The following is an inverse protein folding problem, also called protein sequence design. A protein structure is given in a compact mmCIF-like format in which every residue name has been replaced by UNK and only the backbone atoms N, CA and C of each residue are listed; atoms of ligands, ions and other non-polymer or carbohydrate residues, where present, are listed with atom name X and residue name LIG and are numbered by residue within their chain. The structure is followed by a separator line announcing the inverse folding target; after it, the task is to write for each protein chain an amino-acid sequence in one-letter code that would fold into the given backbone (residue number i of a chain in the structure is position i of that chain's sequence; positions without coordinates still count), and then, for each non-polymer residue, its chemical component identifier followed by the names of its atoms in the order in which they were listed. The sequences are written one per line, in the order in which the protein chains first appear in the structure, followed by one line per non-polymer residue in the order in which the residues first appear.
data_IF_083872298500
#
_entry.id   IF_083872298500
#
_cell.length_a   1.000
_cell.length_b   1.000
_cell.length_c   1.000
_cell.angle_alpha   90.00
_cell.angle_beta   90.00
_cell.angle_gamma   90.00
#
_symmetry.space_group_name_H-M   'P 1'
#
loop_
_entity.id
_entity.type
_entity.pdbx_description
1 polymer ?
#
# COMPACT_ATOMS: atom_id res chain seq x y z
N UNK A 1 -15.63 23.29 -31.81
CA UNK A 1 -16.92 23.14 -31.04
C UNK A 1 -17.39 21.58 -31.01
N UNK A 2 -17.89 21.79 -32.50
CA UNK A 2 -18.24 20.16 -33.52
C UNK A 2 -17.24 19.30 -33.23
N UNK A 3 -16.34 19.35 -34.17
CA UNK A 3 -14.78 18.77 -33.61
C UNK A 3 -14.54 17.94 -32.16
N UNK A 4 -14.81 19.08 -31.38
CA UNK A 4 -13.81 18.82 -29.78
C UNK A 4 -15.62 17.68 -29.51
N UNK A 5 -16.96 17.61 -29.63
CA UNK A 5 -18.11 17.26 -29.30
C UNK A 5 -18.03 15.51 -29.88
N UNK A 6 -17.47 15.96 -31.70
CA UNK A 6 -17.62 14.01 -31.89
C UNK A 6 -16.01 13.66 -31.61
N UNK A 7 -15.18 13.98 -30.98
CA UNK A 7 -14.12 13.10 -30.10
C UNK A 7 -14.28 12.79 -29.40
N UNK A 8 -14.88 13.59 -28.16
CA UNK A 8 -15.65 13.15 -27.27
C UNK A 8 -16.33 12.22 -27.05
N UNK A 9 -17.24 11.81 -27.90
CA UNK A 9 -18.03 11.38 -28.28
C UNK A 9 -18.13 9.71 -28.97
N UNK A 10 -16.75 10.24 -29.34
CA UNK A 10 -16.30 8.84 -29.74
C UNK A 10 -15.21 8.50 -29.09
N UNK A 11 -14.49 8.95 -28.46
CA UNK A 11 -13.92 8.53 -26.97
C UNK A 11 -14.61 8.02 -26.36
N UNK A 12 -16.00 8.31 -25.32
CA UNK A 12 -16.90 7.67 -24.68
C UNK A 12 -17.56 6.60 -25.32
N UNK A 13 -17.71 6.33 -26.63
CA UNK A 13 -18.52 5.35 -27.14
C UNK A 13 -17.32 4.18 -27.52
N UNK A 14 -16.08 4.31 -27.57
CA UNK A 14 -14.64 3.80 -27.25
C UNK A 14 -15.13 2.94 -25.89
N UNK A 15 -15.13 3.84 -24.53
CA UNK A 15 -15.00 3.34 -23.31
C UNK A 15 -16.41 2.13 -22.98
N UNK A 16 -17.59 2.29 -23.70
CA UNK A 16 -18.80 1.71 -23.71
C UNK A 16 -18.33 -0.26 -23.01
N UNK A 17 -17.41 -0.53 -23.80
CA UNK A 17 -17.56 -2.10 -23.41
C UNK A 17 -16.83 -1.98 -21.58
N UNK A 18 -15.80 -0.85 -21.57
CA UNK A 18 -15.24 -0.94 -19.76
C UNK A 18 -16.53 -0.37 -18.67
N UNK A 19 -17.52 0.11 -19.10
CA UNK A 19 -17.82 0.65 -18.18
C UNK A 19 -19.47 -0.25 -17.95
N UNK A 20 -19.63 -0.83 -18.69
CA UNK A 20 -20.29 -2.25 -18.49
C UNK A 20 -19.77 -3.35 -17.56
N UNK A 21 -17.95 -2.76 -17.61
CA UNK A 21 -17.66 -4.08 -16.70
C UNK A 21 -17.27 -3.58 -15.25
N UNK A 22 -16.95 -2.00 -15.23
CA UNK A 22 -16.92 -1.47 -14.41
C UNK A 22 -18.55 -0.97 -13.51
N UNK A 23 -19.38 -1.19 -13.87
CA UNK A 23 -20.50 -1.19 -13.55
C UNK A 23 -21.44 -2.21 -12.74
N UNK A 24 -20.82 -3.68 -13.80
CA UNK A 24 -21.31 -5.12 -13.54
C UNK A 24 -19.98 -5.31 -11.95
N UNK A 25 -18.64 -4.97 -11.65
CA UNK A 25 -18.09 -5.12 -10.46
C UNK A 25 -18.27 -4.17 -9.34
N UNK A 26 -19.13 -2.83 -9.65
CA UNK A 26 -19.87 -2.01 -9.05
C UNK A 26 -20.73 -2.58 -7.93
N UNK A 27 -21.92 -3.43 -8.94
CA UNK A 27 -23.62 -4.15 -8.08
C UNK A 27 -22.74 -5.01 -7.62
N UNK A 28 -21.20 -6.05 -7.58
CA UNK A 28 -21.22 -7.10 -7.51
C UNK A 28 -20.86 -6.60 -5.85
N UNK A 29 -19.34 -5.40 -6.27
CA UNK A 29 -19.03 -5.03 -4.82
C UNK A 29 -20.46 -4.61 -3.94
N UNK A 30 -21.26 -4.06 -4.76
CA UNK A 30 -22.44 -3.86 -3.21
C UNK A 30 -23.46 -4.95 -3.01
N UNK A 31 -23.04 -6.02 -3.38
CA UNK A 31 -23.61 -7.61 -2.77
C UNK A 31 -23.07 -7.60 -2.31
N UNK A 32 -21.54 -7.55 -2.19
CA UNK A 32 -20.52 -8.58 -1.60
C UNK A 32 -20.24 -7.89 -0.50
N UNK A 33 -20.09 -6.31 -0.20
CA UNK A 33 -20.15 -5.55 0.68
C UNK A 33 -20.40 -5.83 2.13
N UNK A 34 -22.13 -6.38 2.02
CA UNK A 34 -23.22 -6.69 2.84
C UNK A 34 -22.23 -8.50 4.00
N UNK A 35 -21.61 -9.45 3.03
CA UNK A 35 -20.72 -10.11 4.10
C UNK A 35 -19.36 -9.95 4.44
N UNK A 36 -18.53 -8.88 4.31
CA UNK A 36 -17.38 -9.06 4.35
C UNK A 36 -16.88 -7.72 5.41
N UNK A 37 -17.77 -6.37 5.49
CA UNK A 37 -17.62 -5.45 6.18
C UNK A 37 -18.05 -5.44 7.98
N UNK A 38 -18.05 -6.62 8.44
CA UNK A 38 -18.37 -7.10 9.47
C UNK A 38 -17.75 -6.52 10.46
N UNK A 39 -16.52 -6.93 10.10
CA UNK A 39 -15.15 -7.13 11.14
C UNK A 39 -13.45 -6.45 10.87
N UNK A 40 -13.95 -5.39 10.10
CA UNK A 40 -12.91 -4.40 10.07
C UNK A 40 -12.86 -3.30 10.67
N UNK A 41 -12.31 -3.26 12.01
CA UNK A 41 -11.88 -1.94 13.07
C UNK A 41 -12.23 -0.75 12.09
N UNK A 42 -13.10 0.00 12.25
CA UNK A 42 -12.80 1.26 11.53
C UNK A 42 -11.74 2.44 11.43
N UNK A 43 -10.44 1.63 10.44
CA UNK A 43 -9.26 2.59 10.61
C UNK A 43 -10.62 4.36 10.61
N UNK A 44 -10.59 4.89 10.90
CA UNK A 44 -11.16 6.32 10.95
C UNK A 44 -10.45 7.17 9.38
N UNK A 45 -11.46 6.75 8.63
CA UNK A 45 -10.65 7.59 7.27
C UNK A 45 -10.16 9.19 7.29
N UNK A 46 -11.18 9.86 7.98
CA UNK A 46 -10.46 11.33 8.04
C UNK A 46 -9.20 11.02 8.46
N UNK A 47 -8.67 10.55 9.84
CA UNK A 47 -7.08 10.80 9.74
C UNK A 47 -5.94 10.20 9.16
N UNK A 48 -6.77 9.27 8.38
CA UNK A 48 -5.95 8.30 7.47
C UNK A 48 -5.64 9.41 6.03
N UNK A 49 -7.10 9.83 5.67
CA UNK A 49 -6.49 11.12 4.12
C UNK A 49 -5.95 12.16 5.07
N UNK A 50 -5.69 12.80 5.66
CA UNK A 50 -5.24 13.96 6.44
C UNK A 50 -3.61 12.89 6.77
N UNK A 51 -2.94 11.79 6.91
CA UNK A 51 -1.24 11.95 6.66
C UNK A 51 -1.26 11.92 5.37
N UNK A 52 -2.04 11.25 4.49
CA UNK A 52 -2.07 10.71 3.42
C UNK A 52 -1.61 12.14 2.91
N UNK A 53 -2.33 13.22 2.67
CA UNK A 53 -1.92 14.60 2.19
C UNK A 53 -0.96 15.12 2.76
N UNK A 54 0.17 14.71 3.30
CA UNK A 54 1.25 15.06 3.99
C UNK A 54 2.40 14.77 3.34
N UNK A 55 1.87 13.37 3.38
CA UNK A 55 2.93 12.11 2.81
C UNK A 55 3.30 12.17 1.14
N UNK A 56 2.28 13.35 0.36
CA UNK A 56 2.61 14.01 -1.05
C UNK A 56 4.23 14.64 -1.02
N UNK A 57 3.98 15.41 0.18
CA UNK A 57 5.38 16.15 0.53
C UNK A 57 6.75 16.16 1.35
N UNK A 58 5.83 15.08 2.39
CA UNK A 58 6.88 14.48 3.71
C UNK A 58 6.46 12.92 4.07
N UNK A 59 6.82 12.05 3.36
CA UNK A 59 6.84 10.99 3.56
C UNK A 59 8.27 10.19 4.12
N UNK A 60 8.39 9.63 5.54
CA UNK A 60 9.14 9.06 6.19
C UNK A 60 8.83 7.68 6.77
N UNK A 61 7.42 7.17 6.90
CA UNK A 61 6.64 5.79 7.70
C UNK A 61 6.46 6.38 8.77
N UNK A 62 5.86 7.27 8.86
CA UNK A 62 5.65 7.96 10.37
C UNK A 62 4.24 6.95 10.49
N UNK A 63 3.48 6.28 11.37
CA UNK A 63 2.60 5.79 11.80
C UNK A 63 1.43 6.75 12.75
N UNK A 64 0.83 6.01 12.00
CA UNK A 64 -1.05 7.29 12.63
C UNK A 64 -1.14 7.44 13.91
N UNK A 65 -0.05 6.84 14.70
CA UNK A 65 -0.27 6.83 16.51
C UNK A 65 0.52 8.06 16.99
N UNK A 66 1.76 8.75 15.95
CA UNK A 66 2.39 9.58 16.21
C UNK A 66 2.03 11.26 15.76
N UNK A 67 2.05 11.82 17.32
CA UNK A 67 1.42 13.15 17.49
C UNK A 67 2.62 14.01 16.57
N UNK A 68 3.56 13.75 16.20
CA UNK A 68 4.23 15.02 16.02
C UNK A 68 3.90 14.73 14.17
N UNK A 69 3.39 13.10 13.73
CA UNK A 69 3.16 12.93 12.91
C UNK A 69 1.65 14.07 12.06
N UNK A 70 0.68 13.90 13.00
CA UNK A 70 -0.19 15.23 13.08
C UNK A 70 -0.16 16.18 12.61
N UNK A 71 0.78 17.09 13.74
CA UNK A 71 1.02 18.12 13.51
C UNK A 71 1.68 18.57 12.05
N UNK A 72 2.94 17.62 11.65
CA UNK A 72 3.52 17.58 10.54
C UNK A 72 1.84 17.79 9.36
N UNK A 73 1.33 17.06 9.35
CA UNK A 73 -0.20 16.84 8.53
C UNK A 73 -0.88 17.91 8.23
N UNK A 74 -0.98 18.41 9.92
CA UNK A 74 -1.93 19.88 9.66
C UNK A 74 -1.06 20.55 8.91
N UNK A 75 0.30 20.92 8.94
CA UNK A 75 1.10 22.62 8.39
C UNK A 75 1.14 22.36 7.06
N UNK A 76 0.99 20.78 6.36
CA UNK A 76 0.81 20.19 4.95
C UNK A 76 -0.35 20.61 4.57
N UNK A 77 -1.65 20.13 5.38
CA UNK A 77 -3.15 20.72 5.00
C UNK A 77 -3.52 21.86 4.80
N UNK A 78 -2.78 22.98 5.59
CA UNK A 78 -3.45 24.54 5.48
C UNK A 78 -2.07 24.64 4.76
N UNK A 79 -0.97 24.26 3.76
CA UNK A 79 -0.52 24.88 2.95
C UNK A 79 -0.77 24.24 2.14
N UNK A 80 -1.72 22.82 1.49
CA UNK A 80 -2.44 22.83 0.30
C UNK A 80 -3.82 23.46 0.54
N UNK A 81 -4.41 23.78 1.70
CA UNK A 81 -5.92 24.13 1.32
C UNK A 81 -5.53 25.86 0.95
N UNK A 82 -4.86 26.49 1.81
CA UNK A 82 -4.41 27.90 1.10
C UNK A 82 -3.65 27.87 0.09
N UNK A 83 -2.88 26.97 -0.69
CA UNK A 83 -2.72 27.27 -2.31
C UNK A 83 -3.71 27.36 -3.33
N UNK A 84 -4.61 26.11 -3.00
CA UNK A 84 -6.19 26.18 -3.46
C UNK A 84 -7.02 27.29 -3.49
N UNK A 85 -7.28 28.10 -2.13
CA UNK A 85 -7.57 29.38 -2.04
C UNK A 85 -7.18 30.25 -3.39
N UNK A 86 -5.87 30.34 -2.79
CA UNK A 86 -5.00 31.67 -3.83
C UNK A 86 -5.06 30.91 -5.20
N UNK A 87 -4.90 30.08 -5.29
CA UNK A 87 -5.10 29.63 -7.31
C UNK A 87 -6.65 30.15 -7.71
N UNK A 88 -7.46 30.08 -7.12
CA UNK A 88 -8.92 30.26 -7.31
C UNK A 88 -9.03 31.74 -7.11
N UNK A 89 -8.21 32.33 -6.45
CA UNK A 89 -8.41 34.07 -6.56
C UNK A 89 -7.48 34.86 -7.33
N UNK A 90 -6.06 34.07 -7.55
CA UNK A 90 -5.12 34.67 -8.64
C UNK A 90 -5.12 34.25 -9.80
N UNK A 91 -5.63 33.36 -10.50
CA UNK A 91 -5.91 32.92 -11.71
C UNK A 91 -7.50 33.09 -12.39
N UNK A 92 -7.33 32.71 -13.80
CA UNK A 92 -8.62 32.97 -14.69
C UNK A 92 -9.18 31.38 -14.40
N UNK A 93 -10.31 31.38 -15.11
CA UNK A 93 -11.48 30.62 -14.45
C UNK A 93 -11.16 29.29 -14.78
N UNK A 94 -10.10 29.02 -16.21
CA UNK A 94 -9.83 28.23 -17.17
C UNK A 94 -8.47 27.11 -16.11
N UNK A 95 -7.40 28.13 -15.60
CA UNK A 95 -6.46 27.81 -15.21
C UNK A 95 -6.88 27.09 -13.54
N UNK A 96 -7.63 27.74 -12.50
CA UNK A 96 -7.95 27.08 -11.85
C UNK A 96 -9.68 25.98 -11.83
N UNK A 97 -10.36 25.75 -12.47
CA UNK A 97 -11.03 25.04 -12.62
C UNK A 97 -10.35 23.85 -13.06
N UNK A 98 -9.18 23.73 -14.20
CA UNK A 98 -8.28 22.50 -14.52
C UNK A 98 -7.48 21.88 -13.15
N UNK A 99 -7.32 22.64 -12.47
CA UNK A 99 -6.49 22.13 -11.19
C UNK A 99 -7.25 21.91 -10.19
N UNK A 100 -8.65 21.92 -10.52
CA UNK A 100 -9.57 21.80 -9.23
C UNK A 100 -10.01 20.55 -10.00
N UNK A 101 -10.63 20.46 -11.61
CA UNK A 101 -10.86 19.30 -11.79
C UNK A 101 -10.01 17.80 -11.86
N UNK A 102 -8.14 18.33 -11.84
CA UNK A 102 -7.14 17.43 -11.49
C UNK A 102 -7.44 17.00 -10.42
N UNK A 103 -7.95 17.33 -9.20
CA UNK A 103 -7.84 17.30 -8.05
C UNK A 103 -8.79 15.98 -7.26
N UNK A 104 -9.72 16.62 -7.96
CA UNK A 104 -11.26 16.73 -7.43
C UNK A 104 -12.12 15.21 -8.46
N UNK A 105 -11.64 14.85 -9.52
CA UNK A 105 -12.14 14.35 -10.35
C UNK A 105 -11.83 12.64 -10.27
N UNK A 106 -10.23 12.22 -10.41
CA UNK A 106 -9.76 11.34 -9.58
C UNK A 106 -10.05 10.79 -8.43
N UNK A 107 -10.15 11.87 -7.06
CA UNK A 107 -10.09 11.59 -5.85
C UNK A 107 -11.89 10.97 -5.21
N UNK A 108 -12.70 11.72 -6.16
CA UNK A 108 -14.02 11.38 -5.75
C UNK A 108 -14.86 10.01 -5.96
N UNK A 109 -14.56 9.54 -7.04
CA UNK A 109 -14.98 7.88 -6.90
C UNK A 109 -14.49 7.16 -6.20
N UNK A 110 -13.25 7.66 -5.26
CA UNK A 110 -11.94 6.50 -4.31
C UNK A 110 -13.26 6.82 -2.69
N UNK A 111 -13.44 8.30 -2.82
CA UNK A 111 -13.73 8.81 -1.30
C UNK A 111 -15.03 8.43 -1.12
N UNK A 112 -15.72 9.11 -2.37
CA UNK A 112 -17.59 9.10 -2.11
C UNK A 112 -17.75 7.29 -1.61
N UNK A 113 -17.44 6.53 -2.09
CA UNK A 113 -17.76 5.21 -1.50
C UNK A 113 -17.33 5.16 0.07
N UNK A 114 -16.11 4.97 0.28
CA UNK A 114 -15.36 5.33 1.42
C UNK A 114 -16.32 5.83 2.48
N UNK A 115 -16.52 7.29 2.35
CA UNK A 115 -17.48 7.77 3.21
C UNK A 115 -19.10 7.43 2.78
N UNK A 116 -19.66 6.85 2.16
CA UNK A 116 -20.79 6.13 2.07
C UNK A 116 -20.88 4.72 3.09
N UNK A 117 -19.88 3.69 2.38
CA UNK A 117 -19.91 2.65 2.70
C UNK A 117 -18.91 2.31 3.94
N UNK A 118 -18.07 3.01 4.27
CA UNK A 118 -17.05 2.82 4.87
C UNK A 118 -16.42 1.90 4.74
N UNK A 119 -15.83 1.30 3.43
CA UNK A 119 -14.74 0.73 2.44
C UNK A 119 -12.97 2.08 2.65
N UNK A 120 -12.62 1.26 2.00
CA UNK A 120 -11.05 1.71 2.64
C UNK A 120 -10.57 1.92 1.16
N UNK A 121 -10.91 2.30 -0.05
CA UNK A 121 -10.75 2.11 -1.91
C UNK A 121 -9.58 3.13 -1.46
N UNK A 122 -9.73 4.59 -1.41
CA UNK A 122 -9.19 5.68 -0.76
C UNK A 122 -7.63 5.42 -0.21
N UNK A 123 -6.83 4.34 0.42
CA UNK A 123 -6.09 4.08 0.73
C UNK A 123 -4.93 3.31 -0.65
N UNK A 124 -5.40 3.60 -1.38
CA UNK A 124 -4.99 2.59 -2.98
C UNK A 124 -4.18 3.87 -3.55
N UNK A 125 -2.81 4.05 -3.14
CA UNK A 125 -2.83 5.48 -3.29
C UNK A 125 -2.22 5.00 -5.00
N UNK A 126 -1.75 4.68 -6.25
CA UNK A 126 -1.74 4.55 -7.44
C UNK A 126 -2.48 5.48 -8.15
N UNK A 127 -3.92 5.25 -7.39
CA UNK A 127 -4.98 5.32 -8.08
C UNK A 127 -5.71 7.30 -7.66
N UNK A 128 -4.46 7.74 -7.07
CA UNK A 128 -4.90 9.24 -6.47
C UNK A 128 -3.40 9.75 -7.10
N UNK A 129 -2.60 9.18 -7.26
CA UNK A 129 -1.85 9.94 -8.40
C UNK A 129 -1.94 11.48 -9.02
N UNK A 130 -3.21 11.95 -10.20
CA UNK A 130 -3.37 12.17 -10.59
C UNK A 130 -3.77 13.85 -9.41
N UNK A 131 -4.59 13.31 -8.86
CA UNK A 131 -5.42 14.35 -7.02
C UNK A 131 -3.86 15.12 -6.66
N UNK A 132 -2.81 14.35 -6.76
CA UNK A 132 -1.52 14.56 -5.74
C UNK A 132 -0.56 15.65 -6.88
N UNK A 133 -0.51 15.09 -8.15
CA UNK A 133 0.12 16.38 -9.31
C UNK A 133 -0.69 17.17 -8.93
N UNK A 134 -2.27 17.13 -9.33
CA UNK A 134 -3.07 18.75 -8.83
C UNK A 134 -2.38 19.48 -7.71
N UNK A 135 -2.67 18.77 -6.46
CA UNK A 135 -2.36 19.35 -5.44
C UNK A 135 -0.68 20.55 -5.23
N UNK A 136 0.63 19.34 -5.84
CA UNK A 136 1.79 19.61 -6.22
C UNK A 136 1.99 21.01 -6.78
N UNK A 137 0.59 21.05 -7.90
CA UNK A 137 1.18 22.24 -9.23
C UNK A 137 0.44 23.42 -8.37
N UNK A 138 -0.44 23.11 -7.37
CA UNK A 138 -1.14 24.09 -6.69
C UNK A 138 -0.23 24.98 -6.04
N UNK A 139 0.54 24.02 -5.04
CA UNK A 139 1.23 24.24 -4.28
C UNK A 139 2.55 25.09 -4.63
N UNK A 140 2.81 24.56 -5.39
CA UNK A 140 4.23 25.36 -6.41
C UNK A 140 4.02 26.64 -7.44
N UNK A 141 2.42 26.42 -7.38
CA UNK A 141 2.33 28.12 -7.93
C UNK A 141 2.29 28.76 -6.69
N UNK A 142 1.13 28.91 -5.93
CA UNK A 142 1.34 29.45 -4.52
C UNK A 142 2.96 29.38 -4.32
N UNK A 143 3.53 28.91 -4.29
CA UNK A 143 5.10 29.09 -3.73
C UNK A 143 5.66 29.81 -4.71
N UNK A 144 5.70 30.14 -5.89
CA UNK A 144 6.44 30.74 -6.73
C UNK A 144 5.99 32.41 -7.02
N UNK A 145 4.47 32.27 -6.77
CA UNK A 145 3.90 33.38 -7.30
C UNK A 145 4.15 34.52 -5.65
N UNK A 146 4.09 33.77 -4.41
CA UNK A 146 4.95 34.58 -3.44
C UNK A 146 6.40 35.24 -3.49
N UNK A 147 7.01 33.77 -3.88
CA UNK A 147 8.46 34.42 -4.30
C UNK A 147 8.58 35.78 -4.64
N UNK A 148 7.83 35.71 -6.21
CA UNK A 148 7.94 36.72 -7.14
C UNK A 148 7.53 38.06 -6.50
N UNK A 149 6.18 37.82 -6.42
CA UNK A 149 5.33 39.11 -6.28
C UNK A 149 5.03 39.56 -4.59
N UNK A 150 6.08 38.80 -3.44
CA UNK A 150 6.24 39.34 -2.29
C UNK A 150 6.91 40.36 -1.76
N UNK A 151 6.63 41.85 -1.11
CA UNK A 151 6.69 42.66 -0.41
C UNK A 151 6.65 42.58 1.57
N UNK A 152 7.73 43.73 1.59
CA UNK A 152 8.13 43.57 3.16
C UNK A 152 8.32 42.14 3.72
N UNK A 153 7.50 42.08 5.11
CA UNK A 153 8.03 40.91 5.74
C UNK A 153 7.40 39.56 4.90
N UNK A 154 6.56 39.63 3.94
CA UNK A 154 6.43 38.34 3.53
C UNK A 154 7.72 37.40 2.21
N UNK A 155 8.44 38.75 2.04
CA UNK A 155 9.64 38.25 0.96
C UNK A 155 10.26 37.52 1.83
N UNK A 156 10.52 37.63 3.12
CA UNK A 156 11.41 36.74 3.63
C UNK A 156 10.62 35.21 4.27
N UNK A 157 9.72 35.27 4.49
CA UNK A 157 8.61 33.73 5.16
C UNK A 157 7.94 32.79 3.79
N UNK A 158 8.39 33.34 2.33
CA UNK A 158 7.69 32.03 1.44
C UNK A 158 9.01 31.54 1.27
N UNK A 159 10.42 32.18 0.89
CA UNK A 159 11.77 31.52 0.80
C UNK A 159 11.95 30.28 1.82
N UNK A 160 11.50 30.29 3.32
CA UNK A 160 11.70 29.39 4.27
C UNK A 160 10.99 28.02 4.00
N UNK A 161 9.75 28.73 3.82
CA UNK A 161 8.71 27.67 3.69
C UNK A 161 9.06 26.71 2.36
N UNK A 162 9.35 27.33 1.43
CA UNK A 162 9.53 27.12 0.15
C UNK A 162 11.12 25.59 0.22
N UNK A 163 12.30 26.52 0.99
CA UNK A 163 13.16 25.52 1.38
C UNK A 163 13.27 24.22 2.57
N UNK A 164 11.92 24.59 3.16
CA UNK A 164 11.06 23.66 4.29
C UNK A 164 10.73 22.68 3.39
N UNK A 165 9.83 22.86 2.36
CA UNK A 165 9.01 21.76 1.44
C UNK A 165 9.80 21.08 0.79
N UNK A 166 11.87 21.67 0.34
CA UNK A 166 12.34 21.14 -0.87
C UNK A 166 12.88 20.03 -0.04
N UNK A 167 13.63 20.19 1.18
CA UNK A 167 14.27 19.48 2.09
C UNK A 167 13.64 18.41 2.89
N UNK A 168 11.61 18.92 3.01
CA UNK A 168 11.42 17.36 3.27
C UNK A 168 11.24 16.58 2.04
N UNK A 169 10.86 16.86 0.91
CA UNK A 169 10.92 16.09 0.10
C UNK A 169 12.27 15.28 -0.11
N UNK A 170 13.50 15.82 0.02
CA UNK A 170 14.96 15.35 0.02
C UNK A 170 15.16 14.25 0.90
N UNK A 171 14.84 14.59 2.09
CA UNK A 171 14.61 13.56 3.18
C UNK A 171 13.61 12.58 3.55
N UNK A 172 12.18 12.72 2.69
CA UNK A 172 11.47 11.36 2.41
C UNK A 172 12.33 10.64 1.01
N UNK A 173 12.79 11.47 0.61
CA UNK A 173 13.50 10.46 -1.15
C UNK A 173 14.76 10.00 -0.72
N UNK A 174 15.00 10.50 0.59
CA UNK A 174 16.46 9.73 0.77
C UNK A 174 16.51 8.16 1.87
N UNK A 175 15.03 8.68 2.58
CA UNK A 175 14.82 7.70 3.79
C UNK A 175 14.13 6.41 2.91
N UNK A 176 13.48 6.91 1.88
CA UNK A 176 12.63 5.90 0.77
C UNK A 176 13.52 5.08 -0.12
N UNK A 177 14.78 5.89 -0.59
CA UNK A 177 15.52 4.95 -1.39
C UNK A 177 16.46 3.92 -0.39
N UNK A 178 16.36 4.47 0.99
CA UNK A 178 16.92 3.26 1.60
C UNK A 178 16.63 2.19 2.16
N UNK A 179 15.34 2.28 2.12
CA UNK A 179 14.51 1.49 3.05
C UNK A 179 14.36 -0.20 2.35
N UNK A 180 14.13 -1.11 2.73
CA UNK A 180 13.76 -2.65 1.84
C UNK A 180 12.12 -2.66 1.63
N UNK A 181 11.44 -2.33 2.60
CA UNK A 181 9.99 -2.16 2.44
C UNK A 181 9.26 -0.59 2.99
N UNK A 182 8.51 -0.39 2.14
CA UNK A 182 7.41 1.25 3.04
C UNK A 182 6.26 0.42 2.78
N UNK A 183 5.40 1.46 3.76
CA UNK A 183 3.87 1.27 4.11
C UNK A 183 3.38 1.02 3.03
N UNK A 184 3.16 2.02 2.11
CA UNK A 184 2.31 1.48 1.27
C UNK A 184 2.13 0.26 0.50
N UNK A 185 3.37 -0.33 0.73
CA UNK A 185 3.27 -2.02 -0.13
C UNK A 185 2.20 -3.17 0.57
N UNK A 186 1.40 -2.59 1.58
CA UNK A 186 0.10 -3.50 1.94
C UNK A 186 0.63 -4.60 2.63
N UNK A 187 -0.19 -5.78 1.60
CA UNK A 187 0.26 -7.19 1.90
C UNK A 187 1.66 -7.57 1.88
N UNK A 188 2.37 -6.77 1.24
CA UNK A 188 3.76 -7.33 0.45
C UNK A 188 4.97 -6.77 2.02
N UNK A 189 4.43 -5.80 2.72
CA UNK A 189 5.51 -4.85 3.46
C UNK A 189 6.46 -5.68 4.12
N UNK A 190 5.88 -7.48 4.35
CA UNK A 190 6.94 -8.03 4.76
C UNK A 190 7.62 -8.96 3.76
N UNK A 191 7.65 -8.54 3.14
CA UNK A 191 8.20 -9.70 1.66
C UNK A 191 9.92 -9.88 1.99
N UNK A 192 10.75 -8.97 2.19
CA UNK A 192 12.43 -8.63 2.32
C UNK A 192 12.44 -9.45 3.45
N UNK A 193 11.95 -9.69 4.60
CA UNK A 193 12.43 -10.48 5.61
C UNK A 193 12.06 -11.75 5.41
N UNK A 194 10.25 -12.48 4.78
CA UNK A 194 10.52 -13.35 4.21
C UNK A 194 11.16 -14.22 3.61
N UNK A 195 11.55 -13.19 2.43
CA UNK A 195 12.58 -13.37 1.41
C UNK A 195 13.96 -14.04 2.10
N UNK A 196 14.27 -13.04 3.19
CA UNK A 196 16.14 -13.43 3.68
C UNK A 196 16.14 -15.18 4.78
N UNK A 197 14.28 -15.03 5.39
CA UNK A 197 14.04 -16.60 6.21
C UNK A 197 14.44 -17.93 4.79
N UNK A 198 14.20 -17.36 4.01
CA UNK A 198 13.92 -18.67 3.04
C UNK A 198 15.14 -18.25 2.20
N UNK A 199 16.02 -17.73 1.67
CA UNK A 199 17.10 -17.29 0.94
C UNK A 199 18.44 -18.36 1.89
N UNK A 200 18.18 -18.19 3.49
CA UNK A 200 18.90 -19.28 4.11
C UNK A 200 19.03 -20.43 4.26
N UNK A 201 18.41 -20.51 3.46
CA UNK A 201 17.75 -22.09 3.26
C UNK A 201 18.81 -22.72 1.87
N UNK A 202 19.54 -24.06 1.93
CA UNK A 202 20.24 -24.17 0.51
C UNK A 202 19.65 -24.81 -0.41
N UNK A 203 18.30 -25.58 0.05
CA UNK A 203 18.09 -26.15 -1.28
C UNK A 203 15.91 -25.72 -0.56
N UNK A 204 15.44 -24.49 -0.85
CA UNK A 204 14.06 -24.24 -0.39
C UNK A 204 13.29 -24.58 -1.23
N UNK A 205 11.83 -25.28 -0.63
CA UNK A 205 10.46 -25.50 -1.54
C UNK A 205 9.88 -24.73 -0.70
N UNK A 206 9.02 -23.79 -1.43
CA UNK A 206 7.95 -22.64 -1.37
C UNK A 206 6.29 -23.13 -1.74
N UNK A 207 5.62 -23.79 -0.76
CA UNK A 207 4.60 -24.18 -1.42
C UNK A 207 3.37 -23.69 -0.79
N UNK A 208 2.65 -23.30 -2.27
CA UNK A 208 1.40 -21.99 -2.09
C UNK A 208 0.04 -22.90 -2.49
N UNK A 209 -1.21 -22.76 -1.88
CA UNK A 209 -2.41 -23.12 -2.27
C UNK A 209 -2.90 -21.71 -3.36
N UNK A 210 -3.59 -21.90 -4.03
CA UNK A 210 -4.29 -20.62 -4.95
C UNK A 210 -5.31 -20.29 -4.49
N UNK A 211 -5.85 -20.20 -3.01
CA UNK A 211 -6.74 -19.89 -2.66
C UNK A 211 -6.22 -18.75 -2.04
N UNK A 212 -7.71 -18.02 -2.03
CA UNK A 212 -7.53 -16.28 -1.36
C UNK A 212 -6.47 -15.79 -2.44
N UNK A 213 -5.66 -14.83 -1.85
CA UNK A 213 -4.58 -13.66 -2.35
C UNK A 213 -3.04 -14.57 -2.79
N UNK A 214 -2.68 -15.35 -2.30
CA UNK A 214 -1.99 -16.57 -2.26
C UNK A 214 -0.81 -16.05 -3.73
N UNK A 215 -1.46 -16.29 -5.01
CA UNK A 215 -0.63 -16.47 -6.41
C UNK A 215 0.02 -14.88 -6.05
N UNK A 216 -0.93 -13.75 -5.71
CA UNK A 216 -0.19 -12.15 -6.01
C UNK A 216 0.91 -12.33 -4.63
N UNK A 217 0.62 -13.07 -3.71
CA UNK A 217 1.86 -12.77 -2.88
C UNK A 217 3.16 -13.68 -2.71
N UNK A 218 2.41 -14.77 -3.77
CA UNK A 218 3.72 -15.52 -4.16
C UNK A 218 3.95 -14.74 -5.65
N UNK A 219 3.74 -14.27 -6.08
CA UNK A 219 4.34 -13.14 -7.55
C UNK A 219 5.12 -12.45 -7.01
N UNK A 220 4.61 -11.58 -5.39
CA UNK A 220 5.72 -10.19 -5.39
C UNK A 220 6.86 -10.45 -4.94
N UNK A 221 6.54 -12.80 -3.99
CA UNK A 221 7.49 -12.39 -3.33
C UNK A 221 8.60 -13.27 -4.34
N UNK A 222 8.32 -13.98 -5.40
CA UNK A 222 9.52 -14.29 -6.55
C UNK A 222 10.67 -13.55 -6.77
N UNK A 223 10.11 -12.46 -7.00
CA UNK A 223 11.10 -11.35 -6.98
C UNK A 223 12.14 -11.17 -6.12
N UNK A 224 11.91 -11.27 -4.71
CA UNK A 224 13.04 -11.14 -3.71
C UNK A 224 13.84 -12.64 -3.47
N UNK A 225 13.13 -13.53 -4.36
CA UNK A 225 14.06 -14.62 -3.65
C UNK A 225 15.06 -15.06 -4.72
N UNK A 226 16.20 -15.83 -4.67
CA UNK A 226 17.10 -16.47 -4.96
C UNK A 226 16.66 -17.99 -6.16
N UNK A 227 17.39 -17.84 -6.95
CA UNK A 227 16.96 -18.84 -8.18
C UNK A 227 16.91 -20.19 -7.73
N UNK A 228 17.60 -20.60 -6.76
CA UNK A 228 17.79 -21.84 -5.62
C UNK A 228 16.23 -22.22 -5.51
N UNK A 229 15.60 -20.45 -4.95
CA UNK A 229 14.04 -21.30 -4.40
C UNK A 229 13.20 -21.87 -5.64
N UNK A 230 12.69 -23.30 -5.19
CA UNK A 230 11.55 -23.97 -6.21
C UNK A 230 10.40 -23.61 -5.50
N UNK A 231 9.25 -23.71 -6.46
CA UNK A 231 7.92 -23.55 -6.35
C UNK A 231 6.76 -24.45 -6.67
N UNK A 232 6.06 -24.89 -5.40
CA UNK A 232 4.95 -25.68 -6.15
C UNK A 232 3.89 -25.35 -5.54
N UNK A 233 3.12 -24.76 -6.67
CA UNK A 233 1.70 -23.99 -6.31
C UNK A 233 0.93 -25.35 -6.48
N UNK A 234 -0.17 -25.71 -5.45
CA UNK A 234 -1.40 -26.37 -5.30
C UNK A 234 -2.96 -25.52 -5.31
N UNK A 235 -3.49 -26.66 -6.38
CA UNK A 235 -4.79 -26.05 -6.57
C UNK A 235 -5.93 -26.47 -5.84
N UNK A 236 -6.75 -25.75 -5.22
CA UNK A 236 -7.81 -26.34 -4.16
C UNK A 236 -7.60 -26.97 -2.71
N UNK A 237 -6.38 -26.13 -2.16
CA UNK A 237 -6.10 -26.84 -0.76
C UNK A 237 -5.94 -28.40 -1.18
N UNK A 238 -5.87 -29.00 -2.40
CA UNK A 238 -4.87 -30.73 -2.39
C UNK A 238 -3.72 -30.63 -1.57
N UNK A 239 -3.54 -31.55 -1.16
CA UNK A 239 -2.32 -32.35 -0.19
C UNK A 239 -1.12 -32.41 -1.36
N UNK A 240 -0.06 -31.99 -1.80
CA UNK A 240 1.39 -31.71 -2.48
C UNK A 240 1.88 -32.98 -2.02
N UNK A 241 1.90 -33.68 -3.05
CA UNK A 241 3.36 -34.70 -3.21
C UNK A 241 4.81 -33.83 -2.97
N UNK A 242 5.16 -33.88 -1.83
CA UNK A 242 6.61 -32.93 -1.26
C UNK A 242 7.85 -33.79 -2.66
N UNK A 243 8.23 -33.11 -3.48
CA UNK A 243 9.50 -33.42 -4.30
C UNK A 243 10.88 -34.03 -3.00
N UNK A 244 11.36 -35.15 -2.99
CA UNK A 244 12.38 -35.35 -2.49
C UNK A 244 13.72 -34.14 -2.81
N UNK A 245 14.51 -34.04 -1.93
CA UNK A 245 16.23 -33.45 -2.44
C UNK A 245 15.50 -31.60 -1.91
N UNK A 246 14.68 -31.19 -0.96
CA UNK A 246 14.62 -30.01 -0.40
C UNK A 246 15.23 -30.39 1.19
N UNK A 247 16.37 -29.10 1.18
CA UNK A 247 16.53 -28.96 2.80
C UNK A 247 15.36 -29.21 3.94
N UNK A 248 14.46 -27.51 3.48
CA UNK A 248 13.65 -26.77 3.88
C UNK A 248 12.20 -26.95 3.10
N UNK A 249 11.25 -26.71 3.49
CA UNK A 249 10.06 -27.09 2.97
C UNK A 249 8.71 -25.73 4.08
N UNK A 250 8.42 -24.85 2.57
CA UNK A 250 8.03 -23.75 3.57
C UNK A 250 6.73 -23.71 2.84
N UNK A 251 5.45 -22.92 3.47
CA UNK A 251 4.03 -22.96 3.28
C UNK A 251 3.73 -21.26 3.76
N UNK A 252 3.53 -20.98 2.25
CA UNK A 252 2.60 -19.81 2.07
C UNK A 252 1.34 -19.67 2.65
N UNK A 253 1.31 -18.54 3.71
CA UNK A 253 -0.12 -18.43 4.09
C UNK A 253 -1.31 -19.80 4.07
N UNK A 254 -0.76 -21.13 4.59
CA UNK A 254 -1.52 -22.12 4.59
C UNK A 254 -2.84 -21.40 5.91
N UNK A 255 -4.16 -22.19 5.65
CA UNK A 255 -5.48 -22.70 6.31
C UNK A 255 -4.92 -23.55 7.58
N UNK A 256 -5.30 -23.19 8.12
CA UNK A 256 -4.89 -24.13 9.87
C UNK A 256 -5.37 -25.36 9.37
N UNK A 257 -6.65 -26.16 8.91
CA UNK A 257 -6.87 -27.05 8.38
C UNK A 257 -5.96 -27.81 7.35
N UNK A 258 -5.90 -26.77 6.37
CA UNK A 258 -4.66 -27.50 5.41
C UNK A 258 -3.10 -28.09 5.88
N UNK A 259 -2.48 -27.00 6.63
CA UNK A 259 -1.05 -27.07 7.30
C UNK A 259 -1.72 -28.28 8.14
N UNK A 260 -2.45 -28.36 9.19
CA UNK A 260 -2.42 -29.30 10.13
C UNK A 260 -2.92 -30.70 9.11
N UNK A 261 -3.63 -30.74 8.11
CA UNK A 261 -3.60 -32.13 7.36
C UNK A 261 -2.27 -32.35 6.28
N UNK A 262 -1.44 -31.60 5.96
CA UNK A 262 0.21 -31.73 5.80
C UNK A 262 1.36 -32.33 6.57
N UNK A 263 0.87 -31.67 8.10
CA UNK A 263 1.85 -32.32 9.28
C UNK A 263 1.07 -33.63 9.20
N UNK A 264 -0.06 -34.05 9.60
CA UNK A 264 -0.33 -35.43 9.77
C UNK A 264 -0.06 -36.42 8.38
N UNK A 265 -0.14 -36.01 6.81
CA UNK A 265 0.04 -37.04 6.19
C UNK A 265 1.85 -36.95 5.96
N UNK A 266 2.70 -36.25 6.49
CA UNK A 266 3.84 -36.16 6.25
C UNK A 266 4.58 -36.51 7.38
N UNK A 267 3.84 -36.54 8.89
CA UNK A 267 4.53 -36.52 10.12
C UNK A 267 5.70 -35.55 10.49
N UNK A 268 5.45 -34.47 9.89
CA UNK A 268 5.68 -33.19 10.23
C UNK A 268 5.75 -32.67 11.62
N UNK A 269 6.40 -31.45 12.10
CA UNK A 269 6.02 -30.11 12.59
C UNK A 269 6.18 -29.35 12.11
N UNK A 270 5.12 -28.05 12.19
CA UNK A 270 4.74 -26.68 11.42
C UNK A 270 5.75 -25.78 12.45
N UNK A 271 6.70 -24.86 12.15
CA UNK A 271 6.59 -23.90 13.05
C UNK A 271 6.56 -22.76 12.59
N UNK A 272 6.02 -21.73 12.86
CA UNK A 272 5.55 -20.45 11.96
C UNK A 272 7.11 -19.63 11.96
N UNK A 273 7.48 -19.26 11.46
CA UNK A 273 8.71 -18.53 11.47
C UNK A 273 8.42 -17.08 10.85
N UNK A 274 7.44 -16.81 9.99
CA UNK A 274 7.18 -15.37 10.13
C UNK A 274 5.25 -15.39 10.09
N UNK A 275 5.04 -14.40 10.77
CA UNK A 275 3.88 -14.32 10.86
C UNK A 275 3.62 -12.34 10.76
N UNK A 276 2.72 -11.37 9.90
CA UNK A 276 2.02 -10.95 10.36
C UNK A 276 0.73 -10.17 10.03
N UNK A 277 -0.10 -9.55 10.13
CA UNK A 277 -1.05 -8.77 10.14
C UNK A 277 -2.18 -9.73 8.49
N UNK A 278 -1.23 -10.23 7.21
CA UNK A 278 -1.95 -10.25 6.44
C UNK A 278 -1.39 -11.90 5.91
N UNK A 279 -0.19 -12.36 5.84
CA UNK A 279 0.28 -13.84 5.86
C UNK A 279 1.77 -14.19 7.00
N UNK A 280 1.03 -15.32 6.64
CA UNK A 280 2.44 -16.32 7.51
C UNK A 280 3.10 -17.05 6.77
N UNK A 281 4.55 -17.18 6.91
CA UNK A 281 5.07 -18.83 6.68
C UNK A 281 5.47 -19.76 7.28
N UNK A 282 5.09 -20.97 7.25
CA UNK A 282 5.39 -22.08 8.09
C UNK A 282 6.12 -22.76 7.64
N UNK A 283 7.22 -23.03 8.42
CA UNK A 283 8.09 -24.04 8.34
C UNK A 283 8.32 -25.42 8.18
N UNK A 284 8.02 -26.37 7.41
CA UNK A 284 8.05 -27.87 8.07
C UNK A 284 9.27 -28.74 8.57
N UNK A 285 8.98 -28.53 9.77
CA UNK A 285 10.22 -29.54 10.25
C UNK A 285 10.59 -30.82 10.36
N UNK A 286 11.12 -31.99 10.29
CA UNK A 286 11.44 -33.12 9.88
C UNK A 286 11.35 -33.41 11.52
N UNK A 287 10.44 -34.89 11.92
CA UNK A 287 10.30 -34.73 13.62
C UNK A 287 11.50 -35.07 14.29
N UNK A 288 12.74 -35.62 13.65
CA UNK A 288 14.11 -35.99 13.88
C UNK A 288 14.83 -34.72 14.76
N UNK A 289 14.58 -33.97 14.16
CA UNK A 289 15.55 -33.14 14.58
C UNK A 289 15.36 -31.70 15.84
N UNK A 290 14.20 -32.04 16.47
CA UNK A 290 13.36 -31.34 17.73
C UNK A 290 14.60 -31.91 18.98
N UNK A 291 15.28 -33.33 19.22
CA UNK A 291 16.08 -33.88 20.47
C UNK A 291 16.81 -32.67 20.79
N UNK A 292 17.49 -31.61 19.94
CA UNK A 292 18.51 -31.76 20.15
C UNK A 292 18.44 -29.73 20.51
N UNK A 293 17.74 -29.35 20.35
CA UNK A 293 17.10 -27.82 20.44
C UNK A 293 16.46 -27.77 21.48
N UNK A 294 16.41 -28.46 23.05
CA UNK A 294 15.74 -27.86 24.44
C UNK A 294 16.80 -27.41 25.02
N UNK A 295 18.45 -26.26 24.57
CA UNK A 295 18.54 -25.40 25.72
C UNK A 295 18.78 -24.46 25.44
N UNK A 296 17.84 -23.80 26.16
CA UNK A 296 18.12 -22.47 26.48
C UNK A 296 16.74 -21.33 25.98
N UNK A 297 15.80 -21.15 27.16
CA UNK A 297 14.72 -20.60 27.45
C UNK A 297 15.30 -18.63 27.64
N UNK A 298 16.07 -17.86 26.89
CA UNK A 298 16.09 -16.49 26.74
C UNK A 298 16.53 -15.74 25.46
N UNK A 299 14.74 -15.54 24.65
CA UNK A 299 14.79 -14.02 24.36
C UNK A 299 13.66 -13.81 24.21
N UNK A 300 12.65 -13.10 25.07
CA UNK A 300 12.05 -12.12 25.11
C UNK A 300 12.56 -10.86 24.58
N UNK A 301 12.59 -10.84 23.45
CA UNK A 301 12.68 -9.20 23.22
C UNK A 301 11.45 -8.94 22.92
N UNK A 302 10.77 -8.26 23.56
CA UNK A 302 9.66 -6.93 23.46
C UNK A 302 9.01 -6.97 22.04
N UNK A 303 7.90 -6.62 22.23
CA UNK A 303 6.84 -6.18 21.57
C UNK A 303 6.67 -5.14 22.35
N UNK A 304 7.38 -4.46 21.81
CA UNK A 304 7.29 -2.38 21.89
C UNK A 304 7.67 -1.45 21.27
N UNK A 305 7.92 -1.39 20.00
CA UNK A 305 8.03 -0.25 19.53
C UNK A 305 6.95 0.06 18.77
#
# INVERSE_FOLDING_TARGET
MRTYLLASLVGFLAFMPWITVVIGEFFQFLISADKTTAQSDLIPIFPFLFMQLSRIFFDIDLRLENSLGYLIALAFLTLVGYSIYFICQSTNYKTWSFIITLIVVPALPLILPDLIVGSIRSSTEPYLIPSYLGIQLAVAYLLTMQLYNGSGSRRSFWPIIMTLVIICGLISSKVSSQAETWWNKGMNYGNPQVAQIINQSNRPLLISDAFSNNYSNVFSLSYLLEPKVRFLLVNNQKIPKIPDGFTDVFLLNPSEDWGKTIENKYKFKTDIVYSDNYYSIWKLAKTRNLRRRNISPNNKLSANL
#
